data_IF_848911517419
#
_entry.id   IF_848911517419
#
_cell.length_a   1.000
_cell.length_b   1.000
_cell.length_c   1.000
_cell.angle_alpha   90.00
_cell.angle_beta   90.00
_cell.angle_gamma   90.00
#
_symmetry.space_group_name_H-M   'P 1'
#
loop_
_entity.id
_entity.type
_entity.pdbx_description
1 polymer ?
#
# COMPACT_ATOMS: atom_id res chain seq x y z
N UNK A 1 23.50 -28.62 16.41
CA UNK A 1 22.43 -27.57 16.39
C UNK A 1 22.19 -27.82 14.67
N UNK A 2 21.04 -28.26 14.44
CA UNK A 2 20.22 -27.24 13.77
C UNK A 2 19.09 -27.87 13.33
N UNK A 3 18.81 -29.29 13.17
CA UNK A 3 17.51 -29.93 12.24
C UNK A 3 16.58 -29.96 12.49
N UNK A 4 15.82 -29.99 14.10
CA UNK A 4 14.68 -30.20 15.12
C UNK A 4 14.02 -28.52 14.59
N UNK A 5 15.07 -27.65 14.41
CA UNK A 5 14.32 -26.40 14.32
C UNK A 5 13.66 -26.42 13.35
N UNK A 6 14.23 -26.68 11.97
CA UNK A 6 14.23 -26.29 10.62
C UNK A 6 13.10 -27.03 10.52
N UNK A 7 12.82 -28.70 10.70
CA UNK A 7 11.68 -29.42 10.43
C UNK A 7 10.37 -28.84 11.47
N UNK A 8 10.31 -28.29 12.09
CA UNK A 8 9.63 -27.64 12.89
C UNK A 8 8.95 -26.65 12.24
N UNK A 9 9.87 -25.77 11.83
CA UNK A 9 9.28 -24.58 10.92
C UNK A 9 8.51 -24.81 9.58
N UNK A 10 9.27 -25.96 8.79
CA UNK A 10 8.36 -26.88 7.85
C UNK A 10 6.69 -27.16 8.19
N UNK A 11 6.95 -27.70 9.45
CA UNK A 11 5.63 -28.32 9.97
C UNK A 11 4.65 -27.12 10.23
N UNK A 12 5.05 -26.36 10.63
CA UNK A 12 4.34 -25.04 10.97
C UNK A 12 3.41 -24.42 9.46
N UNK A 13 4.96 -24.09 8.28
CA UNK A 13 4.50 -23.87 7.43
C UNK A 13 3.34 -24.57 6.03
N UNK A 14 3.34 -26.03 6.30
CA UNK A 14 2.42 -26.62 5.88
C UNK A 14 1.12 -26.86 6.65
N UNK A 15 1.29 -26.35 7.78
CA UNK A 15 -0.14 -26.36 8.41
C UNK A 15 -0.70 -25.05 8.17
N UNK A 16 -0.45 -23.77 8.35
CA UNK A 16 -0.91 -22.63 7.42
C UNK A 16 -0.73 -22.86 6.37
N UNK A 17 -0.42 -23.26 5.50
CA UNK A 17 -0.58 -23.65 4.08
C UNK A 17 -1.95 -24.20 3.71
N UNK A 18 -1.97 -25.23 4.38
CA UNK A 18 -3.33 -26.29 4.42
C UNK A 18 -4.83 -25.65 5.11
N UNK A 19 -4.00 -24.61 6.09
CA UNK A 19 -5.75 -23.65 6.35
C UNK A 19 -5.59 -22.81 5.64
N UNK A 20 -4.85 -22.18 4.85
CA UNK A 20 -5.16 -21.32 3.93
C UNK A 20 -6.22 -21.59 2.48
N UNK A 21 -5.79 -23.18 2.18
CA UNK A 21 -6.37 -23.47 0.94
C UNK A 21 -8.16 -23.78 1.55
N UNK A 22 -8.17 -23.88 2.82
CA UNK A 22 -9.27 -24.61 4.07
C UNK A 22 -10.13 -23.07 3.34
N UNK A 23 -9.94 -22.10 3.59
CA UNK A 23 -9.96 -20.59 3.76
C UNK A 23 -10.26 -19.57 2.30
N UNK A 24 -9.83 -20.80 1.21
CA UNK A 24 -10.19 -20.22 0.34
C UNK A 24 -11.36 -20.49 -0.12
N UNK A 25 -12.69 -19.50 -0.17
CA UNK A 25 -14.17 -19.72 -0.53
C UNK A 25 -13.35 -20.18 -2.45
N UNK A 26 -14.08 -21.32 -3.13
CA UNK A 26 -13.91 -20.81 -4.65
C UNK A 26 -14.95 -19.88 -4.87
N UNK A 27 -14.03 -18.31 -5.68
CA UNK A 27 -14.68 -17.14 -6.23
C UNK A 27 -15.41 -17.69 -7.19
N UNK A 28 -17.10 -16.98 -7.37
CA UNK A 28 -17.95 -17.47 -8.52
C UNK A 28 -17.41 -16.72 -9.46
N UNK A 29 -17.34 -17.29 -11.13
CA UNK A 29 -17.28 -15.93 -11.81
C UNK A 29 -17.87 -14.51 -11.81
N UNK A 30 -18.93 -14.39 -10.74
CA UNK A 30 -19.71 -12.98 -10.48
C UNK A 30 -18.74 -12.45 -9.93
N UNK A 31 -18.15 -13.31 -8.52
CA UNK A 31 -16.63 -12.21 -7.79
C UNK A 31 -15.64 -12.02 -8.33
N UNK A 32 -15.31 -12.70 -9.51
CA UNK A 32 -14.25 -12.37 -10.53
C UNK A 32 -14.42 -10.99 -11.35
N UNK A 33 -15.37 -11.24 -12.40
CA UNK A 33 -15.76 -11.08 -13.65
C UNK A 33 -16.85 -9.48 -13.02
N UNK A 34 -17.47 -9.94 -12.07
CA UNK A 34 -18.83 -8.57 -11.84
C UNK A 34 -20.14 -9.49 -12.39
N UNK A 35 -21.17 -8.99 -11.71
CA UNK A 35 -22.44 -9.56 -12.46
C UNK A 35 -22.54 -9.61 -13.61
N UNK A 36 -23.35 -9.71 -14.74
CA UNK A 36 -23.08 -9.33 -16.12
C UNK A 36 -24.14 -8.12 -15.72
N UNK A 37 -25.16 -8.49 -15.61
CA UNK A 37 -26.70 -7.38 -15.50
C UNK A 37 -26.16 -5.93 -14.44
N UNK A 38 -25.25 -5.88 -13.65
CA UNK A 38 -24.86 -5.14 -12.78
C UNK A 38 -23.59 -3.98 -13.39
N UNK A 39 -24.03 -3.01 -13.91
CA UNK A 39 -23.11 -2.15 -14.72
C UNK A 39 -22.66 -1.05 -13.53
N UNK A 40 -23.44 -0.77 -12.49
CA UNK A 40 -23.16 -0.05 -11.48
C UNK A 40 -22.20 -0.47 -10.09
N UNK A 41 -21.14 -0.10 -9.63
CA UNK A 41 -21.33 -0.28 -8.22
C UNK A 41 -21.92 0.56 -7.28
N UNK A 42 -22.94 -0.30 -6.34
CA UNK A 42 -23.88 0.49 -5.16
C UNK A 42 -22.72 0.54 -4.23
N UNK A 43 -21.79 1.59 -3.80
CA UNK A 43 -21.52 1.86 -3.01
C UNK A 43 -22.36 2.57 -1.91
N UNK A 44 -22.01 2.41 -0.46
CA UNK A 44 -22.58 2.76 0.48
C UNK A 44 -22.59 3.99 0.42
N UNK A 45 -23.39 4.77 0.20
CA UNK A 45 -23.24 6.45 0.78
C UNK A 45 -22.71 6.59 1.90
N UNK A 46 -21.34 7.73 1.75
CA UNK A 46 -20.58 7.72 2.64
C UNK A 46 -21.41 8.87 4.19
N UNK A 47 -21.00 8.93 5.13
CA UNK A 47 -21.54 9.62 6.20
C UNK A 47 -21.18 10.83 6.31
N UNK A 48 -22.06 11.79 6.61
CA UNK A 48 -21.14 13.39 6.87
C UNK A 48 -19.82 13.39 7.64
N UNK A 49 -20.17 12.30 8.79
CA UNK A 49 -18.73 12.43 9.67
C UNK A 49 -17.44 11.20 8.78
N UNK A 50 -17.70 10.37 8.12
CA UNK A 50 -16.79 9.51 7.12
C UNK A 50 -16.01 11.13 6.07
N UNK A 51 -16.84 11.71 5.81
CA UNK A 51 -15.82 12.50 4.88
C UNK A 51 -15.18 13.55 5.45
N UNK A 52 -15.42 14.22 6.57
CA UNK A 52 -14.99 15.44 7.36
C UNK A 52 -13.78 14.43 8.26
N UNK A 53 -13.70 12.91 8.45
CA UNK A 53 -12.49 11.95 8.74
C UNK A 53 -11.59 12.46 7.79
N UNK A 54 -12.03 11.94 6.22
CA UNK A 54 -11.15 12.29 4.77
C UNK A 54 -10.65 13.09 4.52
N UNK A 55 -11.60 14.45 5.16
CA UNK A 55 -11.01 15.59 4.54
C UNK A 55 -9.86 16.14 5.70
N UNK A 56 -9.57 15.60 6.96
CA UNK A 56 -9.03 16.12 8.12
C UNK A 56 -7.45 15.03 7.66
N UNK A 57 -7.55 13.72 7.11
CA UNK A 57 -6.57 12.90 6.91
C UNK A 57 -5.85 13.68 5.18
N UNK A 58 -6.49 13.81 4.49
CA UNK A 58 -5.92 14.60 3.19
C UNK A 58 -5.16 16.05 3.64
N UNK A 59 -5.61 16.94 4.87
CA UNK A 59 -5.00 18.35 5.05
C UNK A 59 -4.18 17.59 5.37
N UNK A 60 -3.43 16.97 6.67
CA UNK A 60 -2.40 16.39 7.72
C UNK A 60 -1.69 15.96 6.19
N UNK A 61 -1.90 15.27 5.35
CA UNK A 61 -1.12 14.43 4.19
C UNK A 61 -0.34 15.39 3.14
N UNK A 62 -1.19 16.44 2.92
CA UNK A 62 -0.84 18.31 2.10
C UNK A 62 0.56 18.65 2.92
N UNK A 63 0.50 18.72 4.23
CA UNK A 63 1.67 19.48 5.40
C UNK A 63 2.76 18.57 4.80
N UNK A 64 2.35 17.22 5.54
CA UNK A 64 3.97 16.56 5.20
C UNK A 64 4.55 16.51 3.91
N UNK A 65 3.60 16.17 2.89
CA UNK A 65 4.12 16.47 1.35
C UNK A 65 4.56 17.48 0.70
N UNK A 66 4.02 18.77 1.39
CA UNK A 66 4.60 20.15 1.54
C UNK A 66 6.11 20.41 1.77
N UNK A 67 6.28 19.66 2.71
CA UNK A 67 7.60 19.81 3.82
C UNK A 67 8.60 18.75 3.38
N UNK A 68 8.21 17.82 2.63
CA UNK A 68 9.08 17.08 1.49
C UNK A 68 9.59 17.50 0.67
N UNK A 69 8.69 18.33 0.02
CA UNK A 69 8.74 18.73 -1.54
C UNK A 69 9.71 19.78 -1.38
N UNK A 70 9.67 20.64 -0.08
CA UNK A 70 10.51 21.75 -0.07
C UNK A 70 11.86 21.60 0.16
N UNK A 71 12.01 20.12 1.34
CA UNK A 71 13.76 19.49 1.14
C UNK A 71 14.25 19.01 -0.03
N UNK A 72 13.09 18.51 -0.64
CA UNK A 72 13.54 17.64 -2.21
C UNK A 72 14.05 18.78 -3.08
N UNK A 73 13.34 19.95 -3.17
CA UNK A 73 13.73 21.45 -3.92
C UNK A 73 15.21 21.67 -3.19
N UNK A 74 15.59 22.04 -2.07
CA UNK A 74 16.45 22.57 -1.81
C UNK A 74 17.59 21.43 -1.77
N UNK A 75 17.45 19.85 -1.88
CA UNK A 75 18.33 19.35 -2.52
C UNK A 75 18.81 18.69 -3.66
N UNK A 76 17.60 19.36 -4.52
CA UNK A 76 17.84 19.29 -6.53
C UNK A 76 19.05 20.22 -6.63
N UNK A 77 18.75 21.35 -5.43
CA UNK A 77 19.30 22.89 -5.96
C UNK A 77 20.90 22.46 -5.59
N UNK A 78 21.00 21.91 -4.76
CA UNK A 78 22.32 21.48 -3.96
C UNK A 78 22.73 20.79 -4.76
N UNK A 79 22.66 19.63 -5.73
CA UNK A 79 23.07 19.19 -6.03
C UNK A 79 23.37 19.66 -7.67
N UNK A 80 22.81 19.88 -7.75
CA UNK A 80 23.05 21.06 -9.32
C UNK A 80 23.95 22.04 -9.40
N UNK A 81 23.92 22.64 -7.45
CA UNK A 81 25.61 23.13 -7.57
C UNK A 81 26.60 22.95 -7.38
N UNK A 82 26.66 21.63 -6.70
CA UNK A 82 27.59 20.78 -6.21
C UNK A 82 28.24 20.47 -8.38
N UNK A 83 27.25 19.87 -9.03
CA UNK A 83 27.41 19.50 -10.31
C UNK A 83 28.47 21.07 -11.35
N UNK A 84 27.54 21.74 -10.87
CA UNK A 84 28.09 23.12 -11.84
C UNK A 84 29.37 23.26 -11.15
N UNK A 85 29.82 23.56 -9.87
CA UNK A 85 31.27 23.72 -8.93
C UNK A 85 32.34 22.62 -9.61
N UNK A 86 31.71 21.19 -10.20
CA UNK A 86 32.87 19.96 -10.73
C UNK A 86 33.36 20.60 -11.97
N UNK A 87 31.70 20.50 -12.88
CA UNK A 87 32.19 20.77 -14.24
C UNK A 87 32.92 21.83 -14.95
N UNK A 88 32.65 23.06 -14.16
CA UNK A 88 32.69 24.41 -14.81
C UNK A 88 33.95 24.55 -14.18
N UNK A 89 34.69 24.19 -13.15
CA UNK A 89 36.20 24.23 -13.00
C UNK A 89 37.10 23.87 -13.20
#
# INVERSE_FOLDING_TARGET
MGGEGSMMHAIKSLKANRSMLKKRKLASKDDVYGKKNVTKLHFKKSTRRDVARIRKKMFIQKEKEKRQMFYAFIATVLLFFVMYLLFVQ
#
